data_IF_203352499731
#
_entry.id   IF_203352499731
#
_cell.length_a   1.000
_cell.length_b   1.000
_cell.length_c   1.000
_cell.angle_alpha   90.00
_cell.angle_beta   90.00
_cell.angle_gamma   90.00
#
_symmetry.space_group_name_H-M   'P 1'
#
loop_
_entity.id
_entity.type
_entity.pdbx_description
1 polymer ?
#
# COMPACT_ATOMS: atom_id res chain seq x y z
N UNK A 1 5.09 19.03 2.63
CA UNK A 1 6.18 18.46 1.91
C UNK A 1 6.89 19.76 0.94
N UNK A 2 7.96 19.23 0.79
CA UNK A 2 8.75 20.37 -0.42
C UNK A 2 8.46 19.98 -1.85
N UNK A 3 8.72 20.77 -3.10
CA UNK A 3 8.34 20.00 -4.40
C UNK A 3 9.22 19.45 -4.67
N UNK A 4 10.85 19.59 -4.13
CA UNK A 4 12.02 18.58 -4.26
C UNK A 4 11.38 17.09 -3.44
N UNK A 5 10.91 16.95 -2.26
CA UNK A 5 10.51 15.83 -2.00
C UNK A 5 9.75 15.12 -2.49
N UNK A 6 8.59 15.82 -3.61
CA UNK A 6 7.26 15.29 -4.10
C UNK A 6 8.13 14.40 -5.01
N UNK A 7 9.16 15.23 -5.72
CA UNK A 7 9.63 14.85 -7.27
C UNK A 7 10.93 13.82 -6.78
N UNK A 8 11.66 14.11 -6.23
CA UNK A 8 12.19 12.87 -5.63
C UNK A 8 12.42 11.50 -6.09
N UNK A 9 13.20 10.50 -6.49
CA UNK A 9 13.38 9.38 -6.82
C UNK A 9 13.69 8.69 -5.22
N UNK A 10 13.10 7.57 -4.48
CA UNK A 10 13.59 7.31 -3.74
C UNK A 10 13.91 5.82 -3.99
N UNK A 11 14.88 5.01 -3.57
CA UNK A 11 15.54 4.13 -3.23
C UNK A 11 14.66 2.81 -2.82
N UNK A 12 14.23 1.73 -3.31
CA UNK A 12 13.46 0.78 -3.00
C UNK A 12 13.96 0.06 -1.88
N UNK A 13 13.21 -0.15 -0.27
CA UNK A 13 13.56 -1.03 0.50
C UNK A 13 13.03 -2.42 0.01
N UNK A 14 12.16 -2.77 -0.46
CA UNK A 14 11.47 -4.12 -1.18
C UNK A 14 11.38 -4.20 -2.80
N UNK A 15 11.85 -5.16 -3.18
CA UNK A 15 11.11 -5.47 -4.86
C UNK A 15 9.67 -5.15 -4.91
N UNK A 16 9.07 -4.59 -6.04
CA UNK A 16 8.01 -4.11 -6.46
C UNK A 16 7.51 -5.94 -6.98
N UNK A 17 7.59 -6.53 -6.23
CA UNK A 17 6.60 -7.85 -6.50
C UNK A 17 5.49 -7.84 -6.76
N UNK A 18 4.57 -8.46 -7.63
CA UNK A 18 3.49 -8.91 -7.44
C UNK A 18 2.57 -9.66 -6.04
N UNK A 19 3.56 -10.16 -5.42
CA UNK A 19 3.11 -10.56 -4.31
C UNK A 19 3.34 -9.38 -2.96
N UNK A 20 4.35 -9.03 -2.92
CA UNK A 20 4.97 -7.85 -2.61
C UNK A 20 4.12 -7.09 -2.66
N UNK A 21 3.50 -6.32 -3.84
CA UNK A 21 2.21 -5.65 -3.59
C UNK A 21 0.78 -6.02 -3.57
N UNK A 22 0.61 -7.09 -3.53
CA UNK A 22 -0.66 -7.69 -2.71
C UNK A 22 -0.29 -7.65 -1.12
N UNK A 23 0.84 -7.76 -0.92
CA UNK A 23 0.61 -7.60 0.61
C UNK A 23 0.74 -6.17 0.83
N UNK A 24 1.28 -5.00 0.27
CA UNK A 24 1.24 -4.03 1.25
C UNK A 24 -0.47 -3.66 0.65
N UNK A 25 -1.09 -3.94 -0.52
CA UNK A 25 -2.57 -3.44 -0.83
C UNK A 25 -3.49 -4.35 0.41
N UNK A 26 -3.07 -5.55 1.06
CA UNK A 26 -3.78 -5.79 2.40
C UNK A 26 -4.04 -5.29 3.43
N UNK A 27 -2.30 -4.41 3.49
CA UNK A 27 -2.17 -3.79 4.94
C UNK A 27 -2.66 -2.43 4.69
N UNK A 28 -2.57 -2.07 3.53
CA UNK A 28 -3.34 -0.44 3.27
C UNK A 28 -4.68 -0.61 3.30
N UNK A 29 -5.46 -1.79 2.94
CA UNK A 29 -6.71 -2.16 3.39
C UNK A 29 -7.65 -2.25 4.79
N UNK A 30 -6.25 -2.67 5.83
CA UNK A 30 -6.57 -3.24 7.06
C UNK A 30 -6.44 -1.62 7.56
N UNK A 31 -6.01 -0.96 7.55
CA UNK A 31 -5.14 0.43 8.41
C UNK A 31 -5.77 1.06 7.87
N UNK A 32 -6.74 1.54 6.36
CA UNK A 32 -7.26 2.46 5.77
C UNK A 32 -9.08 2.42 6.66
N UNK A 33 -9.13 0.68 6.59
CA UNK A 33 -10.36 0.74 7.93
C UNK A 33 -10.37 0.99 9.25
N UNK A 34 -9.02 0.71 9.53
CA UNK A 34 -8.83 1.28 11.34
C UNK A 34 -9.15 2.91 11.12
N UNK A 35 -8.96 3.28 9.87
CA UNK A 35 -8.80 5.10 10.14
C UNK A 35 -10.28 5.56 9.39
N UNK A 36 -10.78 4.78 8.95
CA UNK A 36 -12.35 4.79 8.75
C UNK A 36 -13.15 4.67 9.65
N UNK A 37 -12.91 4.16 10.61
CA UNK A 37 -13.42 3.88 11.99
C UNK A 37 -13.07 4.91 13.00
N UNK A 38 -11.69 5.76 13.06
CA UNK A 38 -10.88 6.68 13.79
C UNK A 38 -11.81 8.02 13.40
N UNK A 39 -12.72 8.02 12.54
CA UNK A 39 -13.67 8.96 11.73
C UNK A 39 -15.14 8.85 11.87
N UNK A 40 -15.53 7.79 12.76
CA UNK A 40 -16.83 7.72 12.76
C UNK A 40 -17.53 6.78 11.28
N UNK A 41 -16.50 6.46 10.18
CA UNK A 41 -16.84 6.27 9.26
C UNK A 41 -17.14 4.35 8.79
N UNK A 42 -17.62 3.98 8.34
CA UNK A 42 -18.15 2.54 8.52
C UNK A 42 -16.62 1.60 7.76
N UNK A 43 -16.21 0.77 8.23
CA UNK A 43 -15.15 -0.43 7.24
C UNK A 43 -15.81 -0.32 5.76
N UNK A 44 -14.83 -0.54 4.95
CA UNK A 44 -15.11 -0.99 3.74
C UNK A 44 -14.39 -2.07 2.89
N UNK A 45 -15.22 -2.41 1.96
CA UNK A 45 -14.50 -4.04 1.65
C UNK A 45 -13.54 -3.01 0.25
N UNK A 46 -13.55 -1.93 0.11
CA UNK A 46 -13.13 -1.43 -1.04
C UNK A 46 -12.20 -0.32 0.13
N UNK A 47 -11.37 0.45 -0.84
CA UNK A 47 -9.92 1.16 -0.17
C UNK A 47 -10.14 2.44 -1.15
N UNK A 48 -11.36 3.20 -1.48
CA UNK A 48 -11.97 3.84 -1.89
C UNK A 48 -11.10 5.98 -1.54
N UNK A 49 -10.32 6.20 -1.84
CA UNK A 49 -9.95 7.58 -1.01
C UNK A 49 -8.56 7.68 -0.44
N UNK A 50 -8.47 6.44 -0.35
CA UNK A 50 -6.99 5.49 0.29
C UNK A 50 -5.68 6.13 -0.93
N UNK A 51 -5.89 6.50 -1.55
CA UNK A 51 -4.42 6.71 -2.67
C UNK A 51 -3.63 7.70 -2.41
N UNK A 52 -3.65 9.04 -1.74
CA UNK A 52 -2.31 9.90 -1.02
C UNK A 52 -1.42 8.59 0.03
N UNK A 53 -2.09 7.99 0.96
CA UNK A 53 -1.88 7.05 2.24
C UNK A 53 -0.85 5.92 1.13
N UNK A 54 -1.67 5.34 0.17
CA UNK A 54 -1.26 4.19 -0.50
C UNK A 54 -0.09 4.88 -1.23
N UNK A 55 -0.10 5.73 -2.21
CA UNK A 55 0.86 6.31 -2.60
C UNK A 55 1.97 6.52 -1.77
N UNK A 56 2.42 7.34 -0.78
CA UNK A 56 3.07 7.56 -0.36
C UNK A 56 3.81 6.22 0.95
N UNK A 57 3.01 5.31 1.36
CA UNK A 57 3.57 3.90 1.96
C UNK A 57 3.99 3.17 0.51
N UNK A 58 3.52 3.02 -0.53
CA UNK A 58 4.17 2.28 -2.14
C UNK A 58 5.53 2.81 -1.98
N UNK A 59 5.55 4.48 -2.25
CA UNK A 59 7.09 5.03 -2.02
C UNK A 59 7.86 4.85 -0.98
N UNK A 60 7.43 4.62 -0.08
CA UNK A 60 8.29 4.56 1.25
C UNK A 60 8.64 2.90 1.30
N UNK A 61 7.86 2.21 0.88
CA UNK A 61 8.55 0.35 0.95
C UNK A 61 8.75 0.31 -0.63
N UNK A 62 8.81 0.55 -1.90
CA UNK A 62 9.33 -0.04 -3.15
C UNK A 62 10.25 1.17 -4.16
N UNK A 63 9.99 2.18 -3.11
CA UNK A 63 10.86 3.33 -4.27
C UNK A 63 10.31 4.39 -5.03
N UNK A 64 10.84 4.63 -6.08
CA UNK A 64 9.94 5.98 -7.49
C UNK A 64 10.16 7.36 -6.56
N UNK A 65 8.80 7.82 -7.05
CA UNK A 65 8.33 9.26 -7.24
C UNK A 65 6.67 9.23 -7.13
N UNK A 66 6.73 10.12 -6.17
CA UNK A 66 5.28 10.34 -6.55
C UNK A 66 4.86 10.96 -8.29
N UNK A 67 3.77 10.39 -8.28
CA UNK A 67 3.18 10.66 -9.46
C UNK A 67 1.42 10.98 -9.24
N UNK A 68 0.65 11.61 -10.64
CA UNK A 68 -0.53 11.61 -10.31
C UNK A 68 -0.98 13.07 -11.45
N UNK A 69 -2.60 13.31 -11.09
CA UNK A 69 -3.38 13.58 -11.23
C UNK A 69 -4.38 14.14 -10.63
N UNK A 70 -5.35 15.47 -10.88
CA UNK A 70 -6.56 16.16 -9.79
C UNK A 70 -7.73 14.85 -9.32
N UNK A 71 -7.15 13.78 -9.59
CA UNK A 71 -8.25 12.75 -9.32
C UNK A 71 -7.39 10.92 -8.68
N UNK A 72 -6.53 11.36 -9.19
CA UNK A 72 -5.42 9.96 -8.29
C UNK A 72 -3.96 10.25 -7.88
N UNK A 73 -3.21 9.53 -7.15
CA UNK A 73 -1.57 9.78 -6.83
C UNK A 73 -1.28 8.67 -6.94
N UNK A 74 -0.09 7.84 -6.90
CA UNK A 74 0.56 6.59 -7.87
C UNK A 74 1.82 6.92 -7.31
N UNK A 75 2.61 5.41 -7.84
CA UNK A 75 4.09 5.95 -7.76
C UNK A 75 4.77 5.52 -9.04
N UNK A 76 5.52 6.47 -9.13
CA UNK A 76 6.49 5.54 -10.72
C UNK A 76 8.00 5.50 -10.84
N UNK A 77 8.09 4.08 -10.94
CA UNK A 77 9.29 3.77 -10.22
C UNK A 77 10.03 3.65 -12.30
N UNK A 78 11.04 4.53 -12.78
CA UNK A 78 11.09 4.48 -14.14
C UNK A 78 9.90 4.65 -14.68
N UNK A 79 9.67 3.14 -16.07
CA UNK A 79 8.39 3.37 -16.61
C UNK A 79 7.68 2.56 -16.02
N UNK A 80 7.55 1.78 -15.30
CA UNK A 80 6.56 1.23 -13.97
C UNK A 80 5.95 2.16 -12.94
N UNK A 81 4.12 1.87 -13.36
CA UNK A 81 3.49 2.04 -12.07
C UNK A 81 3.13 1.36 -11.07
N UNK A 82 3.07 2.24 -9.73
CA UNK A 82 2.88 0.75 -8.47
C UNK A 82 1.85 1.85 -7.95
N UNK A 83 0.60 1.12 -8.06
CA UNK A 83 -0.53 1.70 -7.90
C UNK A 83 -1.00 0.68 -6.23
N UNK A 84 -1.28 0.43 -5.48
CA UNK A 84 -1.87 0.63 -4.05
C UNK A 84 -3.26 0.26 -4.36
N UNK A 85 -3.93 1.05 -5.09
CA UNK A 85 -5.31 1.41 -5.23
C UNK A 85 -5.54 1.03 -6.47
N UNK A 86 -4.75 0.17 -7.07
CA UNK A 86 -5.61 -0.33 -8.72
C UNK A 86 -6.58 -1.25 -8.04
N UNK A 87 -7.40 -1.25 -9.08
CA UNK A 87 -8.76 -2.24 -9.14
C UNK A 87 -9.59 -1.83 -7.97
N UNK A 88 -9.81 -0.39 -7.40
CA UNK A 88 -10.23 0.41 -6.06
C UNK A 88 -11.78 0.95 -7.31
N UNK A 89 -12.98 0.85 -6.84
CA UNK A 89 -13.66 1.77 -7.18
C UNK A 89 -13.43 2.63 -7.95
N UNK A 90 -13.21 3.50 -7.71
CA UNK A 90 -13.13 5.36 -7.78
C UNK A 90 -11.65 5.59 -8.72
N UNK A 91 -10.81 4.27 -8.59
CA UNK A 91 -9.62 4.21 -9.64
C UNK A 91 -10.33 4.05 -10.80
N UNK A 92 -11.06 2.81 -10.63
CA UNK A 92 -11.80 2.04 -11.96
C UNK A 92 -12.48 3.43 -12.68
N UNK A 93 -13.05 3.57 -11.91
CA UNK A 93 -14.58 4.88 -12.29
C UNK A 93 -13.54 6.32 -13.28
N UNK A 94 -12.53 6.17 -13.23
CA UNK A 94 -11.52 7.31 -13.32
C UNK A 94 -10.70 6.87 -15.15
N UNK A 95 -10.84 5.51 -15.02
CA UNK A 95 -10.38 4.43 -16.27
C UNK A 95 -8.79 4.73 -16.14
N UNK A 96 -8.06 3.38 -16.46
CA UNK A 96 -6.73 3.12 -16.73
C UNK A 96 -5.82 4.22 -16.92
N UNK A 97 -5.95 4.79 -18.25
CA UNK A 97 -5.17 5.62 -19.03
C UNK A 97 -4.88 7.10 -18.14
N UNK A 98 -6.49 7.36 -17.51
CA UNK A 98 -6.47 9.38 -16.92
C UNK A 98 -5.68 8.39 -15.20
N UNK A 99 -6.37 7.54 -14.98
CA UNK A 99 -5.77 6.90 -13.20
C UNK A 99 -4.55 7.20 -13.44
N UNK A 100 -3.91 7.29 -14.21
CA UNK A 100 -2.08 7.01 -14.14
C UNK A 100 -1.25 8.26 -15.10
N UNK A 101 -2.67 9.05 -15.18
CA UNK A 101 -1.32 10.39 -16.44
C UNK A 101 -0.64 11.32 -15.16
N UNK A 102 0.55 11.19 -15.99
CA UNK A 102 1.43 12.03 -15.03
C UNK A 102 1.74 13.60 -14.83
N UNK A 103 0.97 14.51 -13.98
CA UNK A 103 0.70 15.95 -14.16
C UNK A 103 1.73 16.65 -12.87
N UNK A 104 3.20 16.62 -13.30
CA UNK A 104 3.93 16.99 -12.03
C UNK A 104 3.51 18.39 -11.84
N UNK A 105 3.24 19.29 -12.68
CA UNK A 105 2.55 20.86 -12.02
C UNK A 105 1.26 20.34 -11.00
N UNK A 106 0.56 19.40 -11.07
CA UNK A 106 -0.49 18.74 -9.83
C UNK A 106 -0.03 18.77 -8.74
N UNK A 107 1.35 17.73 -8.48
CA UNK A 107 1.44 17.17 -7.37
C UNK A 107 2.56 17.44 -6.75
N UNK A 108 3.31 19.20 -7.74
CA UNK A 108 4.29 19.60 -6.90
C UNK A 108 3.47 21.35 -6.34
N UNK A 109 2.02 21.14 -6.70
CA UNK A 109 1.23 22.35 -6.23
C UNK A 109 0.65 22.08 -4.54
N UNK A 110 0.65 23.29 -4.67
CA UNK A 110 1.02 23.72 -2.67
C UNK A 110 0.31 22.98 -2.12
N UNK A 111 -1.47 23.38 -2.15
CA UNK A 111 -2.43 22.19 -1.72
C UNK A 111 -2.43 20.70 -1.99
N UNK A 112 -1.61 20.28 -2.85
CA UNK A 112 -1.47 18.64 -2.78
C UNK A 112 -0.41 18.49 -2.01
N UNK A 113 0.85 19.28 -1.90
CA UNK A 113 1.93 19.00 -1.31
C UNK A 113 1.47 19.20 0.15
N UNK A 114 0.67 20.02 0.49
CA UNK A 114 0.05 20.00 1.74
C UNK A 114 -0.66 18.35 2.18
N UNK A 115 -1.57 18.73 1.23
CA UNK A 115 -2.46 17.62 1.55
C UNK A 115 -1.52 15.75 1.83
N UNK A 116 -0.78 15.89 0.75
CA UNK A 116 0.33 14.96 1.08
C UNK A 116 1.27 14.93 2.34
N UNK A 117 1.46 15.94 2.92
CA UNK A 117 2.43 16.41 4.06
C UNK A 117 1.09 15.81 5.03
N UNK A 118 -0.24 15.83 5.51
CA UNK A 118 -0.94 15.95 6.29
C UNK A 118 -1.13 14.54 6.56
N UNK A 119 -1.21 13.67 5.68
CA UNK A 119 -1.39 12.08 5.29
C UNK A 119 0.37 11.54 6.17
N UNK A 120 1.37 12.51 5.96
CA UNK A 120 2.70 11.71 6.34
C UNK A 120 2.38 11.31 8.00
N UNK A 121 2.03 11.33 9.16
CA UNK A 121 1.97 11.73 10.39
C UNK A 121 1.90 9.95 10.39
N UNK A 122 0.30 9.14 9.39
CA UNK A 122 -0.21 8.07 9.67
C UNK A 122 0.73 7.21 8.76
N UNK A 123 1.52 7.65 7.66
CA UNK A 123 2.02 6.59 7.15
C UNK A 123 3.11 6.42 7.97
N UNK A 124 3.73 7.05 8.59
CA UNK A 124 4.46 7.06 9.44
C UNK A 124 4.68 5.59 10.43
N UNK A 125 2.93 5.56 10.71
CA UNK A 125 3.05 4.84 11.55
C UNK A 125 2.18 3.30 10.87
N UNK A 126 2.05 3.46 9.42
CA UNK A 126 1.79 2.43 9.13
C UNK A 126 3.25 1.47 8.10
N UNK A 127 3.96 2.65 8.21
CA UNK A 127 5.25 1.65 7.52
C UNK A 127 5.96 0.63 8.23
N UNK A 128 5.91 0.88 10.03
CA UNK A 128 6.60 -0.23 10.58
C UNK A 128 5.68 -1.55 10.24
N UNK A 129 4.50 -1.69 10.25
CA UNK A 129 3.75 -2.68 10.50
C UNK A 129 3.54 -3.41 8.99
N UNK A 130 3.71 -2.92 7.58
CA UNK A 130 4.40 -2.75 6.29
C UNK A 130 5.32 -4.01 5.83
N UNK A 131 6.25 -2.81 6.66
CA UNK A 131 8.10 -3.73 6.70
C UNK A 131 7.55 -5.15 7.58
N UNK A 132 6.96 -4.96 8.83
CA UNK A 132 6.86 -6.15 9.27
C UNK A 132 6.53 -7.71 8.55
N UNK A 133 5.10 -7.41 7.96
CA UNK A 133 4.49 -8.01 7.14
C UNK A 133 5.45 -8.73 5.58
N UNK A 134 5.94 -7.78 5.34
CA UNK A 134 6.61 -8.00 3.84
C UNK A 134 7.83 -8.81 4.15
N UNK A 135 8.65 -8.64 5.26
CA UNK A 135 9.32 -9.61 6.00
C UNK A 135 8.78 -11.05 6.42
N UNK A 136 8.02 -11.11 7.04
CA UNK A 136 7.21 -12.07 7.35
C UNK A 136 7.39 -13.01 5.83
N UNK A 137 7.49 -12.88 4.95
CA UNK A 137 6.72 -13.03 3.53
C UNK A 137 7.70 -13.39 2.99
N UNK A 138 9.40 -13.20 3.47
CA UNK A 138 10.64 -13.39 3.09
C UNK A 138 11.10 -14.42 3.93
N UNK A 139 10.36 -14.86 4.97
CA UNK A 139 11.06 -15.97 5.84
C UNK A 139 10.50 -17.11 4.81
N UNK A 140 10.50 -18.64 4.33
CA UNK A 140 10.47 -19.70 3.99
C UNK A 140 9.37 -20.32 5.02
N UNK A 141 8.05 -20.47 5.06
CA UNK A 141 7.08 -21.30 5.85
C UNK A 141 8.09 -22.44 6.88
N UNK A 142 7.97 -22.37 7.87
CA UNK A 142 8.51 -23.14 8.52
C UNK A 142 7.47 -24.40 8.54
N UNK A 143 8.16 -25.45 7.89
CA UNK A 143 7.40 -27.06 7.79
C UNK A 143 6.78 -26.83 8.92
N UNK A 144 5.32 -26.87 8.89
CA UNK A 144 4.32 -27.05 9.86
C UNK A 144 4.77 -28.92 10.13
N UNK A 145 5.40 -28.71 11.36
CA UNK A 145 5.24 -30.67 11.77
C UNK A 145 3.66 -30.57 11.70
N UNK A 146 2.92 -31.33 11.13
CA UNK A 146 1.81 -32.13 11.59
C UNK A 146 2.32 -32.79 12.42
N UNK A 147 1.60 -32.93 13.68
CA UNK A 147 1.26 -33.47 14.60
C UNK A 147 1.06 -35.32 14.26
N UNK A 148 1.55 -35.90 14.20
CA UNK A 148 1.49 -37.15 14.09
C UNK A 148 0.23 -37.18 15.09
N UNK A 149 -1.19 -38.09 14.60
CA UNK A 149 -1.62 -38.67 15.55
C UNK A 149 -1.63 -39.55 15.82
N UNK A 150 -1.36 -39.89 17.16
CA UNK A 150 -0.69 -41.71 17.89
C UNK A 150 -2.10 -42.39 17.37
N UNK A 151 -1.50 -43.72 17.06
CA UNK A 151 -2.74 -44.28 16.93
C UNK A 151 -3.48 -44.68 18.10
N UNK A 152 -4.79 -44.79 18.34
CA UNK A 152 -5.80 -45.07 19.92
C UNK A 152 -5.42 -46.97 20.01
N UNK A 153 -4.61 -47.25 20.81
CA UNK A 153 -4.95 -48.64 21.38
C UNK A 153 -6.08 -49.44 21.38
N UNK A 154 -6.83 -49.87 20.39
CA UNK A 154 -7.37 -51.16 20.24
C UNK A 154 -7.91 -51.98 21.71
N UNK A 155 -8.68 -52.00 22.76
CA UNK A 155 -8.99 -52.86 23.68
C UNK A 155 -9.69 -53.60 23.49
N UNK A 156 -9.16 -54.67 23.01
CA UNK A 156 -10.07 -55.91 22.83
C UNK A 156 -10.43 -56.58 24.02
N UNK A 157 -11.95 -57.68 24.27
CA UNK A 157 -12.61 -58.36 25.33
C UNK A 157 -11.93 -59.01 25.65
#
# INVERSE_FOLDING_TARGET
MTKDEVLAVHPARFEATPANIAIAQGVVQRLWNERQLERDQPVTKDRSGSCKFAALLARALFGGRIAGNSQHVYVKLGRRVIDLNEGQFDVESIGAERAHADLPRFVTNHEHRESLASCMSRVNAWLPVAIAELNEALVPARPRHRKATQPEAAVAP
#
